data_IF_223411141819
#
_entry.id   IF_223411141819
#
_cell.length_a   1.000
_cell.length_b   1.000
_cell.length_c   1.000
_cell.angle_alpha   90.00
_cell.angle_beta   90.00
_cell.angle_gamma   90.00
#
_symmetry.space_group_name_H-M   'P 1'
#
loop_
_entity.id
_entity.type
_entity.pdbx_description
1 polymer ?
#
# COMPACT_ATOMS: atom_id res chain seq x y z
N UNK A 1 4.70 -11.66 -17.49
CA UNK A 1 4.64 -10.13 -16.46
C UNK A 1 4.63 -10.03 -15.45
N UNK A 2 4.81 -9.39 -14.41
CA UNK A 2 5.29 -9.14 -13.01
C UNK A 2 4.76 -8.12 -12.35
N UNK A 3 3.99 -8.98 -10.81
CA UNK A 3 3.36 -8.19 -10.20
C UNK A 3 4.48 -7.91 -9.39
N UNK A 4 4.33 -6.99 -8.19
CA UNK A 4 4.35 -6.72 -7.18
C UNK A 4 3.21 -6.89 -6.38
N UNK A 5 3.03 -7.70 -5.39
CA UNK A 5 2.46 -7.86 -4.53
C UNK A 5 2.33 -6.89 -2.99
N UNK A 6 1.86 -6.65 -2.29
CA UNK A 6 2.02 -6.13 -0.93
C UNK A 6 0.53 -5.78 -0.14
N UNK A 7 0.39 -5.77 0.91
CA UNK A 7 -0.44 -6.25 2.23
C UNK A 7 0.00 -5.71 3.31
N UNK A 8 -0.99 -5.49 4.11
CA UNK A 8 -1.03 -5.57 5.82
C UNK A 8 0.25 -4.00 6.14
N UNK A 9 0.20 -3.15 5.22
CA UNK A 9 1.69 -2.33 5.41
C UNK A 9 0.76 -1.50 6.99
N UNK A 10 -0.70 -1.70 7.96
CA UNK A 10 -1.11 -0.65 8.72
C UNK A 10 -0.33 0.40 8.94
N UNK A 11 0.15 1.52 7.90
CA UNK A 11 0.30 2.73 8.59
C UNK A 11 1.80 2.72 8.20
N UNK A 12 2.58 1.72 8.30
CA UNK A 12 4.19 1.69 7.75
C UNK A 12 4.43 1.99 6.88
N UNK A 13 4.31 3.75 6.68
CA UNK A 13 5.00 4.54 5.54
C UNK A 13 6.52 4.10 4.91
N UNK A 14 7.67 3.74 5.80
CA UNK A 14 8.70 3.54 5.93
C UNK A 14 8.72 2.11 4.95
N UNK A 15 8.46 1.50 5.25
CA UNK A 15 8.32 -0.13 4.90
C UNK A 15 7.74 -0.56 3.26
N UNK A 16 6.39 0.51 3.04
CA UNK A 16 6.11 0.70 2.28
C UNK A 16 7.10 1.86 0.63
N UNK A 17 7.26 2.45 1.33
CA UNK A 17 8.65 3.05 0.71
C UNK A 17 9.44 2.33 -0.09
N UNK A 18 10.40 1.66 0.99
CA UNK A 18 11.37 0.27 0.24
C UNK A 18 10.84 -0.20 -0.18
N UNK A 19 10.22 -0.97 -0.14
CA UNK A 19 9.18 -1.77 -0.72
C UNK A 19 9.27 -1.44 -2.15
N UNK A 20 8.35 -0.25 -2.59
CA UNK A 20 8.68 0.38 -3.77
C UNK A 20 10.14 0.40 -4.78
N UNK A 21 10.89 1.14 -3.58
CA UNK A 21 12.52 1.46 -4.30
C UNK A 21 12.81 0.02 -4.80
N UNK A 22 12.77 -1.23 -3.76
CA UNK A 22 13.10 -2.39 -4.33
C UNK A 22 12.81 -3.09 -5.61
N UNK A 23 11.40 -2.42 -5.67
CA UNK A 23 10.64 -3.20 -7.05
C UNK A 23 10.52 -2.39 -8.44
N UNK A 24 10.97 -1.18 -8.07
CA UNK A 24 10.55 0.04 -9.30
C UNK A 24 11.25 -0.31 -9.99
N UNK A 25 10.91 -0.48 -11.39
CA UNK A 25 11.32 -0.51 -12.99
C UNK A 25 11.77 -2.38 -13.17
N UNK A 26 11.14 -3.13 -12.11
CA UNK A 26 11.56 -4.80 -12.11
C UNK A 26 9.74 -5.29 -12.34
N UNK A 27 8.74 -4.33 -12.32
CA UNK A 27 7.51 -5.04 -12.41
C UNK A 27 6.70 -4.29 -13.30
N UNK A 28 5.77 -4.91 -14.04
CA UNK A 28 4.75 -4.30 -14.86
C UNK A 28 3.52 -3.46 -13.98
N UNK A 29 3.09 -4.16 -12.51
CA UNK A 29 2.12 -3.66 -12.08
C UNK A 29 2.07 -4.12 -10.92
N UNK A 30 1.66 -3.59 -10.30
CA UNK A 30 1.19 -3.58 -8.20
C UNK A 30 -0.13 -3.93 -7.94
N UNK A 31 -0.30 -4.88 -7.08
CA UNK A 31 -1.47 -5.40 -6.50
C UNK A 31 -1.32 -5.08 -4.88
N UNK A 32 -2.39 -4.57 -4.27
CA UNK A 32 -2.87 -4.28 -2.77
C UNK A 32 -3.73 -4.94 -2.49
N UNK A 33 -3.78 -5.61 -1.41
CA UNK A 33 -4.56 -6.76 -1.00
C UNK A 33 -5.55 -6.20 -0.15
N UNK A 34 -4.96 -5.18 0.77
CA UNK A 34 -5.99 -4.19 2.08
C UNK A 34 -4.77 -3.71 3.17
N UNK A 35 -5.34 -3.51 3.69
CA UNK A 35 -5.07 -3.35 5.42
C UNK A 35 -3.54 -1.98 4.92
N UNK A 36 -3.95 -1.01 4.35
CA UNK A 36 -2.55 -0.17 4.16
C UNK A 36 -2.82 0.61 5.22
N UNK A 37 -3.63 1.48 5.87
CA UNK A 37 -3.93 2.00 7.38
C UNK A 37 -4.20 0.99 8.17
N UNK A 38 -3.66 1.50 9.49
CA UNK A 38 -4.24 1.26 10.39
C UNK A 38 -5.42 1.95 11.41
N UNK A 39 -5.12 3.00 11.63
CA UNK A 39 -6.38 3.94 11.71
C UNK A 39 -6.66 4.88 11.36
N UNK A 40 -5.59 5.62 10.15
CA UNK A 40 -5.88 7.03 9.58
C UNK A 40 -5.06 8.18 10.25
N UNK A 41 -5.33 7.73 11.35
CA UNK A 41 -5.42 9.38 12.68
C UNK A 41 -4.14 9.89 12.63
N UNK A 42 -2.76 9.40 12.34
CA UNK A 42 -1.39 9.84 11.81
C UNK A 42 -0.99 10.44 10.51
N UNK A 43 -0.18 11.39 10.64
CA UNK A 43 0.58 12.16 9.03
C UNK A 43 0.58 10.77 8.53
N UNK A 44 1.66 10.03 8.90
CA UNK A 44 2.36 8.93 7.91
C UNK A 44 1.14 7.39 7.70
N UNK A 45 0.28 7.44 8.27
CA UNK A 45 -0.75 6.40 7.74
C UNK A 45 -1.30 7.11 6.49
N UNK A 46 -1.50 8.38 6.39
CA UNK A 46 -2.63 9.28 5.63
C UNK A 46 -1.47 9.10 4.49
N UNK A 47 -0.22 9.42 4.52
CA UNK A 47 0.80 9.21 3.48
C UNK A 47 0.85 7.99 2.29
N UNK A 48 0.40 7.37 3.41
CA UNK A 48 0.28 5.22 2.76
C UNK A 48 -0.68 5.67 1.49
N UNK A 49 -1.72 6.41 1.81
CA UNK A 49 -3.09 6.63 0.69
C UNK A 49 -2.71 7.65 -0.22
N UNK A 50 -1.30 7.95 -0.05
CA UNK A 50 -1.05 9.46 -1.41
C UNK A 50 -1.23 9.29 -3.03
N UNK A 51 -1.98 9.49 -3.28
CA UNK A 51 -2.23 8.96 -4.67
C UNK A 51 -2.18 9.46 -5.72
N UNK A 52 -1.07 10.91 -5.61
CA UNK A 52 0.19 11.19 -6.77
C UNK A 52 1.49 10.29 -6.75
N UNK A 53 1.85 9.78 -5.36
CA UNK A 53 2.76 8.92 -5.38
C UNK A 53 2.89 7.42 -6.37
N UNK A 54 1.02 7.14 -5.83
CA UNK A 54 0.75 5.56 -6.43
C UNK A 54 0.07 5.14 -7.84
N UNK A 55 -0.27 6.16 -8.28
CA UNK A 55 -1.24 6.45 -9.83
C UNK A 55 -0.52 6.42 -10.87
N UNK A 56 -0.86 5.66 -11.93
CA UNK A 56 -1.75 4.98 -11.96
C UNK A 56 -2.17 3.25 -12.22
N UNK A 57 -0.84 2.96 -11.41
CA UNK A 57 -0.57 1.75 -11.63
C UNK A 57 -0.95 0.47 -10.39
N UNK A 58 -1.64 1.06 -9.27
CA UNK A 58 -1.66 0.26 -8.17
C UNK A 58 -3.28 -0.53 -8.40
N UNK A 59 -3.81 -1.28 -7.97
CA UNK A 59 -4.37 -2.02 -7.95
C UNK A 59 -5.11 -2.21 -6.52
N UNK A 60 -5.61 -2.05 -5.60
CA UNK A 60 -6.31 -2.28 -4.21
C UNK A 60 -7.47 -2.61 -4.09
N UNK A 61 -7.61 -4.17 -3.78
CA UNK A 61 -8.57 -4.80 -3.02
C UNK A 61 -8.63 -3.95 -1.78
N UNK A 62 -10.55 -3.66 -1.81
CA UNK A 62 -11.00 -3.09 -0.06
C UNK A 62 -10.87 -4.35 0.45
N UNK A 63 -10.49 -4.44 1.54
CA UNK A 63 -10.24 -5.51 2.32
C UNK A 63 -11.01 -4.52 3.78
N UNK A 64 -12.04 -5.60 3.92
CA UNK A 64 -13.32 -4.90 5.26
C UNK A 64 -12.34 -5.03 6.43
N UNK A 65 -12.28 -3.88 6.57
CA UNK A 65 -12.03 -3.97 8.25
C UNK A 65 -12.75 -4.63 9.20
N UNK A 66 -12.37 -5.89 9.33
CA UNK A 66 -12.96 -7.03 10.51
C UNK A 66 -12.48 -5.64 11.49
N UNK A 67 -13.81 -5.18 12.22
CA UNK A 67 -13.56 -4.62 13.39
C UNK A 67 -13.50 -5.35 14.31
N UNK A 68 -12.16 -6.11 15.08
CA UNK A 68 -11.81 -6.82 16.72
C UNK A 68 -12.18 -5.63 17.20
N UNK A 69 -13.23 -5.42 17.85
CA UNK A 69 -14.04 -4.86 19.09
C UNK A 69 -12.54 -5.85 20.40
#
# INVERSE_FOLDING_TARGET
MHYAIFSDIQGNYPALEEFFNQVKGRVDRYLCLGDIVQSGTTFDDNRCLDPKRYLPTIWCILQRYLLQR
#
